data_IF_010185926139
#
_entry.id   IF_010185926139
#
_cell.length_a   1.000
_cell.length_b   1.000
_cell.length_c   1.000
_cell.angle_alpha   90.00
_cell.angle_beta   90.00
_cell.angle_gamma   90.00
#
_symmetry.space_group_name_H-M   'P 1'
#
loop_
_entity.id
_entity.type
_entity.pdbx_description
1 polymer ?
#
# COMPACT_ATOMS: atom_id res chain seq x y z
N UNK A 1 -13.44 -17.64 11.41
CA UNK A 1 -13.13 -17.72 10.04
C UNK A 1 -13.62 -17.29 9.38
N UNK A 2 -14.15 -15.88 9.30
CA UNK A 2 -15.53 -15.34 8.33
C UNK A 2 -14.75 -14.59 7.17
N UNK A 3 -14.78 -15.35 5.95
CA UNK A 3 -14.24 -14.95 4.79
C UNK A 3 -14.84 -13.60 4.28
N UNK A 4 -13.65 -12.52 3.66
CA UNK A 4 -14.21 -11.71 3.35
C UNK A 4 -15.24 -12.13 2.12
N UNK A 5 -16.48 -11.08 1.60
CA UNK A 5 -17.44 -12.06 0.57
C UNK A 5 -16.54 -11.48 -0.77
N UNK A 6 -16.50 -12.57 -1.43
CA UNK A 6 -15.63 -12.73 -2.70
C UNK A 6 -16.57 -12.02 -3.69
N UNK A 7 -16.54 -10.50 -3.45
CA UNK A 7 -17.32 -9.44 -4.61
C UNK A 7 -16.48 -9.12 -5.40
N UNK A 8 -15.21 -9.07 -4.81
CA UNK A 8 -13.69 -8.29 -5.61
C UNK A 8 -12.95 -9.00 -6.87
N UNK A 9 -13.76 -10.22 -7.33
CA UNK A 9 -12.87 -11.12 -8.03
C UNK A 9 -14.68 -11.73 -8.90
N UNK A 10 -15.28 -10.91 -9.03
CA UNK A 10 -16.48 -10.76 -10.22
C UNK A 10 -16.30 -9.91 -11.18
N UNK A 11 -14.78 -9.83 -12.18
CA UNK A 11 -15.16 -9.87 -13.57
C UNK A 11 -13.97 -10.79 -14.14
N UNK A 12 -14.82 -11.70 -15.59
CA UNK A 12 -14.38 -12.25 -16.22
C UNK A 12 -14.80 -13.51 -15.74
N UNK A 13 -15.38 -14.88 -15.98
CA UNK A 13 -15.45 -15.94 -16.26
C UNK A 13 -16.93 -16.30 -17.13
N UNK A 14 -16.20 -16.04 -18.93
CA UNK A 14 -16.81 -16.32 -19.87
C UNK A 14 -17.11 -18.09 -19.82
N UNK A 15 -18.71 -18.45 -19.65
CA UNK A 15 -18.78 -19.53 -20.08
C UNK A 15 -18.66 -20.51 -20.95
N UNK A 16 -18.07 -21.44 -21.49
CA UNK A 16 -18.37 -22.49 -22.42
C UNK A 16 -18.56 -23.54 -21.87
N UNK A 17 -19.89 -23.98 -21.94
CA UNK A 17 -20.98 -24.97 -21.96
C UNK A 17 -20.28 -26.19 -23.18
N UNK A 18 -19.63 -26.90 -22.73
CA UNK A 18 -19.78 -28.55 -23.57
C UNK A 18 -19.95 -29.72 -23.05
N UNK A 19 -21.31 -30.20 -23.64
CA UNK A 19 -21.66 -30.75 -23.38
C UNK A 19 -21.08 -32.31 -23.30
N UNK A 20 -20.84 -33.39 -22.79
CA UNK A 20 -20.31 -34.89 -23.41
C UNK A 20 -20.54 -35.94 -22.29
N UNK A 21 -21.24 -36.35 -22.34
CA UNK A 21 -21.39 -38.28 -22.17
C UNK A 21 -20.55 -38.64 -20.58
N UNK A 22 -21.75 -39.35 -20.32
CA UNK A 22 -21.62 -40.37 -18.89
C UNK A 22 -20.51 -42.15 -19.75
N UNK A 23 -19.49 -41.85 -18.53
CA UNK A 23 -18.79 -43.25 -19.12
C UNK A 23 -18.79 -43.99 -17.52
N UNK A 24 -19.25 -45.24 -17.19
CA UNK A 24 -18.74 -45.74 -16.33
C UNK A 24 -17.32 -45.64 -15.10
N UNK A 25 -17.69 -46.25 -14.05
CA UNK A 25 -16.21 -46.29 -13.19
C UNK A 25 -15.23 -47.43 -13.46
N UNK A 26 -14.36 -47.13 -13.67
CA UNK A 26 -13.60 -48.49 -13.51
C UNK A 26 -12.60 -48.43 -12.13
N UNK A 27 -12.15 -49.32 -11.80
CA UNK A 27 -11.53 -49.66 -10.31
C UNK A 27 -10.53 -48.67 -10.57
N UNK A 28 -10.20 -47.92 -9.20
CA UNK A 28 -8.86 -47.36 -8.94
C UNK A 28 -7.93 -48.64 -8.26
N UNK A 29 -6.53 -48.46 -8.74
CA UNK A 29 -5.94 -49.51 -8.04
C UNK A 29 -5.00 -48.18 -6.95
N UNK A 30 -4.09 -48.94 -5.96
CA UNK A 30 -4.02 -48.40 -4.95
C UNK A 30 -2.54 -47.45 -5.27
N UNK A 31 -2.99 -46.41 -4.39
CA UNK A 31 -1.38 -45.63 -4.20
C UNK A 31 -0.51 -45.47 -4.75
N UNK A 32 -0.07 -44.61 -5.82
CA UNK A 32 1.15 -44.50 -5.81
C UNK A 32 1.48 -43.10 -4.96
N UNK A 33 2.09 -43.63 -3.53
CA UNK A 33 2.80 -42.17 -2.97
C UNK A 33 3.25 -40.92 -3.87
N UNK A 34 2.26 -40.63 -4.49
CA UNK A 34 2.82 -38.82 -4.88
C UNK A 34 4.05 -38.09 -3.59
N UNK A 35 5.34 -38.32 -4.04
CA UNK A 35 6.32 -37.46 -3.30
C UNK A 35 5.46 -35.93 -2.62
N UNK A 36 5.32 -35.72 -1.59
CA UNK A 36 4.68 -34.33 -0.85
C UNK A 36 6.11 -33.49 -1.71
N UNK A 37 6.59 -32.60 -2.01
CA UNK A 37 7.69 -31.67 -2.01
C UNK A 37 7.33 -30.94 -0.69
N UNK A 38 8.49 -31.64 -0.15
CA UNK A 38 8.77 -31.25 1.00
C UNK A 38 8.61 -29.53 0.88
N UNK A 39 7.97 -28.62 1.33
CA UNK A 39 7.90 -27.33 1.29
C UNK A 39 9.33 -26.40 1.79
N UNK A 40 10.22 -26.34 0.84
CA UNK A 40 11.34 -25.32 1.05
C UNK A 40 10.40 -24.48 1.16
N UNK A 41 11.32 -24.20 2.56
CA UNK A 41 11.48 -22.82 3.22
C UNK A 41 12.20 -21.81 2.49
N UNK A 42 11.64 -21.42 1.17
CA UNK A 42 13.11 -20.15 0.86
C UNK A 42 12.70 -19.18 1.31
N UNK A 43 13.77 -19.18 2.72
CA UNK A 43 14.42 -17.44 3.25
C UNK A 43 14.51 -16.65 1.50
N UNK A 44 13.68 -15.29 2.47
CA UNK A 44 13.29 -14.56 1.21
C UNK A 44 14.71 -13.99 1.00
N UNK A 45 14.97 -13.60 -0.67
CA UNK A 45 16.68 -12.88 -0.96
C UNK A 45 16.17 -11.42 -0.51
N UNK A 46 16.73 -11.24 0.90
CA UNK A 46 16.92 -9.97 1.31
C UNK A 46 18.42 -9.05 1.12
N UNK A 47 18.56 -8.21 0.51
CA UNK A 47 19.52 -7.15 0.43
C UNK A 47 19.56 -5.93 1.10
N UNK A 48 20.85 -5.61 1.45
CA UNK A 48 20.46 -3.86 2.09
C UNK A 48 22.01 -3.24 1.16
N UNK A 49 21.56 -2.48 0.49
CA UNK A 49 21.88 -1.35 -0.42
C UNK A 49 22.13 0.43 0.06
N UNK A 50 22.77 0.96 -0.17
CA UNK A 50 22.84 2.46 0.51
C UNK A 50 23.16 3.38 -1.38
N UNK A 51 23.03 4.04 -1.34
CA UNK A 51 23.48 5.37 -2.08
C UNK A 51 24.11 6.65 -1.11
N UNK A 52 24.86 7.40 -1.93
CA UNK A 52 25.10 9.05 -0.99
C UNK A 52 23.86 9.72 -2.08
N UNK A 53 22.91 10.59 -1.05
CA UNK A 53 22.51 11.59 -1.95
C UNK A 53 22.35 12.87 -0.95
N UNK A 54 22.21 13.79 -1.61
CA UNK A 54 22.54 15.03 -0.81
C UNK A 54 23.27 15.10 0.52
N UNK A 55 25.00 14.39 0.44
CA UNK A 55 25.75 14.27 1.32
C UNK A 55 25.23 13.49 2.34
N UNK A 56 24.53 12.76 2.51
CA UNK A 56 23.33 11.43 3.41
C UNK A 56 24.08 10.44 2.50
N UNK A 57 24.41 9.27 3.84
CA UNK A 57 24.17 8.00 3.05
C UNK A 57 22.55 7.80 3.00
N UNK A 58 21.69 7.05 2.49
CA UNK A 58 20.73 6.84 2.44
C UNK A 58 20.17 5.34 1.56
N UNK A 59 19.87 4.62 2.90
CA UNK A 59 19.58 2.57 2.44
C UNK A 59 18.35 2.27 2.41
N UNK A 60 18.14 1.40 2.22
CA UNK A 60 17.12 0.65 1.98
C UNK A 60 17.39 -0.81 1.76
N UNK A 61 16.19 -2.18 2.49
CA UNK A 61 16.24 -3.03 2.08
C UNK A 61 15.56 -3.19 0.89
N UNK A 62 15.90 -4.54 -0.10
CA UNK A 62 15.58 -5.00 -1.17
C UNK A 62 15.10 -6.50 -1.20
N UNK A 63 13.60 -6.68 -1.22
CA UNK A 63 13.21 -8.38 -1.01
C UNK A 63 12.74 -8.81 -2.52
N UNK A 64 13.63 -9.75 -3.02
CA UNK A 64 13.69 -10.45 -4.29
C UNK A 64 12.93 -11.80 -3.96
N UNK A 65 11.76 -12.19 -4.25
CA UNK A 65 11.19 -13.22 -4.21
C UNK A 65 12.35 -14.30 -5.24
N UNK A 66 12.63 -15.66 -4.84
CA UNK A 66 13.14 -16.38 -5.87
C UNK A 66 12.10 -16.83 -6.85
N UNK A 67 11.14 -17.15 -6.83
CA UNK A 67 10.23 -16.92 -7.85
C UNK A 67 10.26 -16.34 -9.02
N UNK A 68 10.49 -15.23 -8.72
CA UNK A 68 10.83 -13.89 -9.98
C UNK A 68 11.41 -14.88 -10.99
N UNK A 69 11.24 -14.58 -12.18
CA UNK A 69 12.05 -15.03 -13.43
C UNK A 69 12.55 -13.70 -13.31
N UNK A 70 14.19 -14.10 -13.88
CA UNK A 70 14.83 -12.62 -13.57
C UNK A 70 14.97 -11.71 -15.21
N UNK A 71 13.92 -12.49 -16.00
CA UNK A 71 14.03 -12.53 -17.57
C UNK A 71 12.73 -11.57 -17.65
N UNK A 72 11.95 -11.48 -16.98
CA UNK A 72 10.35 -11.17 -17.00
C UNK A 72 9.99 -10.23 -15.71
N UNK A 73 9.89 -9.03 -16.41
CA UNK A 73 9.44 -7.70 -15.21
C UNK A 73 8.51 -7.79 -14.49
N UNK A 74 8.82 -7.69 -12.95
CA UNK A 74 7.94 -7.93 -11.99
C UNK A 74 7.42 -6.12 -11.58
N UNK A 75 6.43 -6.68 -10.74
CA UNK A 75 6.24 -5.28 -9.96
C UNK A 75 7.11 -5.40 -8.64
N UNK A 76 7.13 -3.21 -8.81
CA UNK A 76 8.19 -2.73 -7.65
C UNK A 76 6.52 -2.40 -6.45
N UNK A 77 6.51 -2.36 -5.31
CA UNK A 77 6.39 -1.94 -3.70
C UNK A 77 7.10 -1.63 -3.65
N UNK A 78 6.89 -0.01 -2.58
CA UNK A 78 7.72 0.82 -1.83
C UNK A 78 7.01 0.56 -0.95
N UNK A 79 7.45 0.00 0.65
CA UNK A 79 6.96 0.43 1.51
C UNK A 79 7.48 1.09 2.78
N UNK A 80 6.72 1.99 3.13
CA UNK A 80 7.97 3.14 3.98
C UNK A 80 6.84 3.13 5.72
N UNK A 81 8.24 2.77 6.51
CA UNK A 81 7.84 2.81 7.81
C UNK A 81 7.08 4.02 8.09
N UNK A 82 6.67 3.77 9.66
CA UNK A 82 5.80 5.00 10.38
C UNK A 82 7.36 5.51 11.26
N UNK A 83 6.72 6.59 11.73
CA UNK A 83 7.48 7.54 12.62
C UNK A 83 8.46 6.98 14.11
N UNK A 84 9.62 7.12 14.19
CA UNK A 84 10.54 6.67 14.73
C UNK A 84 11.05 5.32 14.73
N UNK A 85 10.39 4.65 13.59
CA UNK A 85 10.92 3.36 13.24
C UNK A 85 12.04 3.64 11.90
N UNK A 86 12.02 2.15 12.01
CA UNK A 86 12.98 2.12 10.52
C UNK A 86 12.81 0.62 9.54
N UNK A 87 13.81 0.72 8.35
CA UNK A 87 13.27 -0.50 7.11
C UNK A 87 13.46 -1.89 7.91
N UNK A 88 13.90 -1.96 8.88
CA UNK A 88 13.97 -3.64 9.79
C UNK A 88 12.76 -3.66 10.38
N UNK A 89 12.27 -2.99 10.95
CA UNK A 89 10.91 -2.76 12.08
C UNK A 89 9.78 -2.87 10.41
N UNK A 90 10.03 -1.90 9.95
CA UNK A 90 8.81 -1.97 8.87
C UNK A 90 8.81 -3.11 7.68
N UNK A 91 9.81 -3.67 7.84
CA UNK A 91 9.75 -5.12 6.86
C UNK A 91 9.52 -6.44 7.86
N UNK A 92 9.32 -6.28 9.44
CA UNK A 92 8.28 -7.05 10.72
C UNK A 92 7.10 -6.36 10.70
N UNK A 93 6.63 -5.17 10.42
CA UNK A 93 5.51 -4.16 10.67
C UNK A 93 4.09 -5.36 9.84
N UNK A 94 4.78 -4.68 8.00
CA UNK A 94 4.15 -5.77 7.25
C UNK A 94 4.22 -6.77 6.81
N UNK A 95 2.76 -7.68 6.23
CA UNK A 95 2.72 -8.87 5.96
C UNK A 95 3.47 -8.66 4.38
N UNK A 96 3.95 -7.72 3.47
CA UNK A 96 4.79 -7.44 2.39
C UNK A 96 5.59 -8.31 1.75
N UNK A 97 6.12 -9.17 2.76
CA UNK A 97 7.14 -9.92 2.78
C UNK A 97 6.73 -11.38 2.39
N UNK A 98 5.39 -11.49 3.15
CA UNK A 98 5.26 -12.90 2.26
C UNK A 98 4.09 -13.05 1.31
N UNK A 99 3.02 -11.94 0.87
CA UNK A 99 2.33 -11.75 0.07
C UNK A 99 3.45 -11.59 -1.24
N UNK A 100 4.91 -11.22 -1.34
CA UNK A 100 5.37 -11.17 -2.31
C UNK A 100 6.10 -12.21 -2.57
N UNK A 101 6.14 -12.98 -1.97
CA UNK A 101 6.72 -14.24 -1.93
C UNK A 101 5.82 -15.53 -2.86
N UNK A 102 4.34 -14.73 -2.41
CA UNK A 102 3.06 -15.93 -2.83
C UNK A 102 3.07 -15.12 -3.96
N UNK A 103 3.07 -13.79 -4.70
CA UNK A 103 2.18 -13.38 -5.47
C UNK A 103 3.52 -12.66 -6.24
N UNK A 104 4.71 -12.97 -6.61
CA UNK A 104 5.69 -12.48 -7.12
C UNK A 104 6.12 -11.09 -7.76
N UNK A 105 6.17 -10.06 -6.28
CA UNK A 105 6.68 -8.88 -6.68
C UNK A 105 7.60 -8.61 -6.17
N UNK A 106 8.48 -7.80 -6.25
CA UNK A 106 9.53 -7.04 -5.69
C UNK A 106 9.49 -6.09 -4.49
N UNK A 107 9.70 -6.15 -3.17
CA UNK A 107 9.48 -4.87 -1.99
C UNK A 107 10.77 -4.13 -1.39
N UNK A 108 10.40 -3.07 -1.11
CA UNK A 108 11.92 -2.17 -1.30
C UNK A 108 11.23 -1.28 0.17
N UNK A 109 11.86 -1.65 0.78
CA UNK A 109 12.20 -0.86 2.55
C UNK A 109 12.67 -0.08 2.55
N UNK A 110 12.73 1.25 2.36
CA UNK A 110 13.66 2.25 1.98
C UNK A 110 13.69 3.06 3.82
N UNK A 111 14.90 3.95 4.33
CA UNK A 111 15.24 3.96 5.61
C UNK A 111 14.86 5.62 5.69
N UNK A 112 14.15 5.98 6.17
CA UNK A 112 13.65 7.79 6.49
C UNK A 112 15.33 8.26 7.59
N UNK A 113 15.54 9.08 6.95
CA UNK A 113 16.48 10.24 7.94
C UNK A 113 16.06 9.97 9.01
N UNK A 114 16.65 10.44 9.95
CA UNK A 114 16.31 10.42 11.76
C UNK A 114 14.91 9.16 11.65
N UNK A 115 14.71 8.31 11.25
CA UNK A 115 13.86 7.57 11.64
C UNK A 115 12.51 8.46 10.88
N UNK A 116 12.56 8.92 10.14
CA UNK A 116 10.98 10.39 9.90
C UNK A 116 11.12 10.21 7.96
N UNK A 117 9.84 10.67 7.98
CA UNK A 117 9.30 11.25 6.60
C UNK A 117 9.33 12.36 6.53
N UNK A 118 9.81 13.12 5.48
CA UNK A 118 9.40 14.45 5.02
C UNK A 118 8.22 14.31 4.14
N UNK A 119 6.50 14.55 4.87
CA UNK A 119 5.32 14.46 4.75
C UNK A 119 5.59 15.55 3.30
N UNK A 120 6.57 16.75 3.54
CA UNK A 120 5.84 17.67 2.83
C UNK A 120 4.92 18.90 3.15
N UNK A 121 4.60 19.08 4.61
CA UNK A 121 3.77 19.63 5.55
C UNK A 121 4.69 20.84 6.21
N UNK A 122 4.03 22.04 5.50
CA UNK A 122 5.15 23.10 5.74
C UNK A 122 4.32 23.88 7.68
N UNK A 123 3.04 22.88 7.94
CA UNK A 123 2.50 23.27 9.39
C UNK A 123 2.94 22.67 10.47
N UNK A 124 3.65 21.95 10.63
CA UNK A 124 4.46 20.63 11.57
C UNK A 124 6.08 20.91 11.48
N UNK A 125 6.05 22.08 12.33
CA UNK A 125 7.56 22.20 12.72
C UNK A 125 8.41 21.23 12.90
N UNK A 126 9.63 20.58 12.49
CA UNK A 126 10.07 19.70 13.44
C UNK A 126 10.70 20.58 14.63
N UNK A 127 11.21 19.42 15.66
CA UNK A 127 11.43 19.52 16.65
C UNK A 127 11.90 18.11 17.14
N UNK A 128 12.98 18.59 18.38
CA UNK A 128 13.62 17.30 18.94
C UNK A 128 12.90 16.36 19.52
N UNK A 129 11.15 16.78 19.99
CA UNK A 129 10.46 15.85 20.31
C UNK A 129 9.85 14.98 19.58
N UNK A 130 9.58 15.81 18.23
CA UNK A 130 8.96 14.91 16.93
C UNK A 130 9.98 14.85 15.79
N UNK A 131 10.15 13.10 16.43
CA UNK A 131 11.28 13.30 14.92
C UNK A 131 10.80 13.60 13.71
N UNK A 132 11.27 14.16 13.01
CA UNK A 132 10.67 14.58 11.20
C UNK A 132 11.98 14.98 10.54
N UNK A 133 11.56 15.15 8.98
CA UNK A 133 12.71 14.96 8.34
C UNK A 133 12.40 16.27 7.45
N UNK A 134 13.45 16.89 7.10
CA UNK A 134 13.34 18.24 6.25
C UNK A 134 14.31 17.84 4.86
N UNK A 135 14.41 16.72 5.12
CA UNK A 135 15.24 16.15 3.84
C UNK A 135 14.33 16.10 2.43
N UNK A 136 15.29 16.12 1.46
CA UNK A 136 14.25 15.53 0.04
C UNK A 136 14.25 14.01 -0.09
N UNK A 137 13.34 13.60 0.71
CA UNK A 137 12.66 12.06 0.62
C UNK A 137 12.29 11.84 -0.65
N UNK A 138 11.78 12.58 -1.32
CA UNK A 138 11.14 12.84 -2.87
C UNK A 138 12.27 12.14 -3.88
N UNK A 139 13.15 13.11 -3.95
CA UNK A 139 14.20 12.79 -5.02
C UNK A 139 15.16 11.63 -4.57
N UNK A 140 15.22 11.52 -3.13
CA UNK A 140 15.99 10.35 -2.64
C UNK A 140 15.39 8.53 -3.10
N UNK A 141 13.92 9.18 -3.14
CA UNK A 141 13.22 7.66 -3.43
C UNK A 141 13.38 7.26 -4.71
N UNK A 142 13.24 8.54 -5.73
CA UNK A 142 13.47 8.20 -6.81
C UNK A 142 14.69 7.83 -7.80
N UNK A 143 15.43 8.39 -6.70
CA UNK A 143 17.04 7.79 -7.16
C UNK A 143 17.19 6.42 -6.77
N UNK A 144 16.43 5.99 -5.44
CA UNK A 144 16.88 4.70 -4.87
C UNK A 144 15.95 3.64 -6.12
N UNK A 145 14.56 4.18 -6.27
CA UNK A 145 14.23 3.51 -7.94
C UNK A 145 14.68 3.17 -9.09
N UNK A 146 15.60 4.04 -9.42
CA UNK A 146 16.41 4.37 -10.87
C UNK A 146 17.52 3.38 -10.52
N UNK A 147 17.92 3.42 -9.30
CA UNK A 147 18.87 2.21 -8.91
C UNK A 147 18.49 0.78 -8.75
N UNK A 148 17.89 0.53 -8.74
CA UNK A 148 16.85 -0.74 -8.59
C UNK A 148 16.38 -0.94 -9.99
N UNK A 149 15.80 -0.46 -10.90
CA UNK A 149 15.66 -0.40 -11.77
C UNK A 149 16.86 -0.69 -12.80
N UNK A 150 17.70 -0.09 -12.75
CA UNK A 150 18.86 0.00 -13.50
C UNK A 150 19.54 -1.70 -13.40
N UNK A 151 19.17 -2.55 -11.87
CA UNK A 151 19.67 -3.72 -11.56
C UNK A 151 19.07 -4.81 -11.31
N UNK A 152 17.52 -4.67 -12.05
CA UNK A 152 16.63 -5.94 -11.51
C UNK A 152 15.99 -5.33 -12.88
N UNK A 153 14.86 -6.46 -12.99
CA UNK A 153 14.32 -6.53 -14.30
C UNK A 153 12.41 -6.39 -13.43
N UNK A 154 12.27 -4.85 -13.33
CA UNK A 154 11.41 -4.08 -12.89
C UNK A 154 10.33 -4.03 -14.19
N UNK A 155 8.78 -4.14 -13.94
CA UNK A 155 8.21 -3.64 -14.33
C UNK A 155 7.45 -2.25 -13.75
N UNK A 156 7.87 -1.13 -15.22
CA UNK A 156 7.86 0.40 -14.61
C UNK A 156 6.47 0.87 -14.84
N UNK A 157 5.67 0.13 -15.52
CA UNK A 157 4.00 0.43 -15.54
C UNK A 157 3.61 -0.22 -14.27
N UNK A 158 4.48 -1.18 -12.94
CA UNK A 158 3.65 -1.47 -12.01
C UNK A 158 4.87 -1.26 -11.05
N UNK A 159 4.58 0.00 -10.70
CA UNK A 159 5.77 0.31 -9.46
C UNK A 159 4.24 1.49 -8.61
N UNK A 160 4.42 0.96 -7.06
CA UNK A 160 3.19 0.86 -6.11
C UNK A 160 4.33 1.19 -5.20
N UNK A 161 3.41 2.62 -4.10
CA UNK A 161 3.80 2.93 -2.45
C UNK A 161 2.90 2.69 -1.45
N UNK A 162 3.46 2.61 -0.43
CA UNK A 162 2.39 1.63 0.41
C UNK A 162 3.29 2.78 1.93
N UNK A 163 2.88 2.27 2.96
CA UNK A 163 3.39 2.96 3.97
C UNK A 163 2.05 2.89 5.39
N UNK A 164 2.51 3.10 6.33
CA UNK A 164 1.45 3.55 8.03
C UNK A 164 2.10 4.57 8.03
N UNK A 165 1.19 5.59 8.88
CA UNK A 165 1.32 6.87 9.83
C UNK A 165 2.30 7.51 8.82
N UNK A 166 3.23 8.31 9.19
CA UNK A 166 4.37 8.92 8.97
C UNK A 166 4.84 8.38 7.31
N UNK A 167 5.13 7.29 7.20
CA UNK A 167 4.78 6.42 5.97
C UNK A 167 4.10 6.61 5.05
N UNK A 168 2.63 6.94 5.43
CA UNK A 168 1.49 6.72 5.02
C UNK A 168 1.43 8.49 4.43
N UNK A 169 1.77 9.28 5.12
CA UNK A 169 2.11 10.85 4.95
C UNK A 169 3.10 11.42 3.43
N UNK A 170 4.13 10.26 3.41
CA UNK A 170 4.82 10.28 2.42
C UNK A 170 4.56 9.76 1.09
N UNK A 171 3.88 8.23 1.12
CA UNK A 171 3.48 7.71 -0.03
C UNK A 171 2.06 8.51 -0.28
N UNK A 172 1.33 9.44 0.11
CA UNK A 172 0.69 10.28 -0.14
C UNK A 172 1.62 12.00 -0.94
N UNK A 173 2.67 12.20 -0.16
CA UNK A 173 3.46 13.40 -1.01
C UNK A 173 3.84 12.67 -2.18
N UNK A 174 4.62 11.59 -2.59
CA UNK A 174 4.79 10.58 -3.20
C UNK A 174 3.76 10.42 -4.48
N UNK A 175 2.43 9.91 -4.59
CA UNK A 175 1.49 9.96 -5.49
C UNK A 175 1.28 11.48 -6.03
N UNK A 176 1.45 12.91 -4.63
CA UNK A 176 1.15 14.21 -5.88
C UNK A 176 2.35 14.47 -6.47
N UNK A 177 3.43 14.49 -5.35
CA UNK A 177 4.51 14.84 -6.43
C UNK A 177 5.67 14.33 -7.46
N UNK A 178 5.07 12.98 -7.26
CA UNK A 178 5.79 12.23 -8.44
C UNK A 178 4.48 10.64 -8.93
N UNK A 179 2.99 11.44 -9.16
CA UNK A 179 2.18 10.90 -10.09
C UNK A 179 2.45 10.14 -11.38
N UNK A 180 3.63 10.72 -11.91
CA UNK A 180 3.74 10.58 -13.43
C UNK A 180 4.88 8.85 -13.01
N UNK A 181 5.12 8.52 -12.03
CA UNK A 181 5.93 7.04 -11.62
C UNK A 181 4.63 6.13 -11.24
N UNK A 182 4.16 6.06 -10.45
CA UNK A 182 3.33 5.08 -9.46
C UNK A 182 2.34 5.01 -10.23
N UNK A 183 1.87 3.75 -10.36
CA UNK A 183 0.28 2.88 -10.84
C UNK A 183 -0.44 3.37 -9.99
N UNK A 184 -0.73 3.11 -8.69
CA UNK A 184 -0.87 3.23 -7.56
C UNK A 184 -0.47 3.26 -6.01
N UNK A 185 -1.16 4.09 -5.14
CA UNK A 185 -0.63 3.75 -3.97
C UNK A 185 -1.99 3.45 -3.09
N UNK A 186 -1.67 2.86 -2.09
CA UNK A 186 -2.47 2.82 -0.75
C UNK A 186 -1.42 3.07 0.73
N UNK A 187 -2.39 3.24 1.74
CA UNK A 187 -1.46 3.01 2.74
C UNK A 187 -2.61 3.26 4.03
N UNK A 188 -1.57 3.60 5.15
CA UNK A 188 -2.44 3.55 6.62
C UNK A 188 -2.39 4.72 7.27
N UNK A 189 -3.65 5.32 8.03
CA UNK A 189 -3.75 6.43 9.40
C UNK A 189 -2.63 7.25 9.17
N UNK A 190 -2.71 8.22 7.76
CA UNK A 190 -2.55 9.75 7.66
C UNK A 190 -2.86 10.61 6.68
N UNK A 191 -2.80 11.46 6.59
CA UNK A 191 -3.77 12.21 5.66
C UNK A 191 -2.69 13.04 4.21
N UNK A 192 -3.20 13.17 3.75
CA UNK A 192 -2.36 13.95 2.37
C UNK A 192 -2.27 15.52 2.70
N UNK A 193 -0.76 16.17 2.84
CA UNK A 193 -0.54 17.23 3.83
C UNK A 193 0.77 18.19 2.57
N UNK A 194 1.01 17.11 1.79
CA UNK A 194 1.91 17.92 0.37
C UNK A 194 1.38 19.10 -0.27
N UNK A 195 1.73 20.15 -0.73
CA UNK A 195 1.86 20.56 -1.88
C UNK A 195 1.67 19.67 -3.22
N UNK A 196 0.31 20.02 -4.50
CA UNK A 196 0.24 19.06 -4.98
C UNK A 196 0.56 20.37 -6.41
N UNK A 197 1.49 19.84 -7.08
CA UNK A 197 2.13 20.34 -8.15
C UNK A 197 1.20 20.36 -9.21
N UNK A 198 1.34 21.23 -10.55
CA UNK A 198 0.30 21.85 -11.31
C UNK A 198 0.51 20.98 -12.21
N UNK A 199 1.46 19.94 -12.44
CA UNK A 199 1.61 18.58 -13.15
C UNK A 199 1.10 17.69 -12.49
N UNK A 200 0.16 17.81 -11.94
CA UNK A 200 -0.11 16.22 -11.01
C UNK A 200 -0.92 15.80 -12.10
N UNK A 201 -0.81 14.12 -12.09
CA UNK A 201 -2.16 13.71 -12.70
C UNK A 201 -2.84 12.57 -12.00
N UNK A 202 -3.96 12.32 -12.35
CA UNK A 202 -4.70 11.38 -11.02
C UNK A 202 -4.36 9.95 -11.14
N UNK A 203 -4.11 9.45 -9.92
CA UNK A 203 -3.94 8.38 -9.75
C UNK A 203 -4.73 7.49 -8.72
N UNK A 204 -4.86 6.35 -8.47
CA UNK A 204 -5.46 5.64 -7.89
C UNK A 204 -4.83 5.44 -6.16
N UNK A 205 -5.61 5.69 -5.44
CA UNK A 205 -5.93 5.71 -4.11
C UNK A 205 -6.36 5.18 -3.30
N UNK A 206 -5.69 4.57 -2.10
CA UNK A 206 -6.49 4.03 -1.27
C UNK A 206 -6.05 4.59 0.51
N UNK A 207 -6.72 4.49 1.51
CA UNK A 207 -6.37 4.73 2.80
C UNK A 207 -7.42 3.54 3.55
N UNK A 208 -6.86 3.23 4.66
CA UNK A 208 -6.75 2.08 5.78
C UNK A 208 -6.97 3.02 7.10
N UNK A 209 -8.55 3.48 7.53
CA UNK A 209 -8.00 4.51 8.73
C UNK A 209 -8.93 3.67 9.81
N UNK A 210 -8.40 3.76 11.29
CA UNK A 210 -9.33 3.50 12.20
C UNK A 210 -10.05 4.67 12.93
N UNK A 211 -11.31 4.01 13.22
CA UNK A 211 -12.65 5.28 13.91
C UNK A 211 -11.64 5.93 15.14
N UNK A 212 -10.85 5.21 15.71
CA UNK A 212 -10.74 5.00 17.47
C UNK A 212 -8.86 5.86 17.40
N UNK A 213 -8.84 6.17 15.96
CA UNK A 213 -6.90 6.98 15.83
C UNK A 213 -7.06 8.15 16.99
N UNK A 214 -6.82 7.89 18.15
CA UNK A 214 -6.14 9.03 18.92
C UNK A 214 -5.25 10.10 18.56
N UNK A 215 -3.91 9.44 17.58
CA UNK A 215 -2.87 10.02 16.85
C UNK A 215 -3.47 10.73 15.83
N UNK A 216 -4.03 10.11 15.04
CA UNK A 216 -4.42 10.78 13.36
C UNK A 216 -6.06 10.58 13.21
N UNK A 217 -6.55 11.67 13.88
CA UNK A 217 -7.66 11.47 14.43
C UNK A 217 -8.59 11.93 12.96
N UNK A 218 -9.73 10.22 13.24
CA UNK A 218 -10.54 10.18 12.09
C UNK A 218 -11.26 10.94 11.68
N UNK A 219 -11.66 11.42 12.70
CA UNK A 219 -13.00 12.76 12.35
C UNK A 219 -12.31 14.21 13.06
N UNK A 220 -12.33 15.07 12.28
CA UNK A 220 -12.46 16.74 12.51
C UNK A 220 -12.69 17.39 13.66
N UNK A 221 -14.00 16.57 14.30
CA UNK A 221 -14.39 17.17 15.42
C UNK A 221 -13.79 16.79 16.80
N UNK A 222 -12.50 15.99 16.50
CA UNK A 222 -11.97 15.61 17.97
C UNK A 222 -11.60 16.91 18.62
N UNK A 223 -11.78 16.51 20.12
CA UNK A 223 -11.77 17.79 21.48
C UNK A 223 -10.54 17.73 21.75
N UNK A 224 -9.20 17.32 21.29
CA UNK A 224 -7.87 17.44 21.37
C UNK A 224 -7.75 17.98 20.04
N UNK A 225 -6.23 19.24 20.50
CA UNK A 225 -5.56 19.74 19.35
C UNK A 225 -5.05 18.94 18.89
N UNK A 226 -4.64 19.20 17.08
CA UNK A 226 -4.04 18.12 16.12
C UNK A 226 -2.63 17.98 16.90
N UNK A 227 -1.90 16.67 16.59
CA UNK A 227 -1.02 16.39 17.04
C UNK A 227 0.14 17.10 15.90
N UNK A 228 -0.56 16.56 14.32
CA UNK A 228 0.08 16.77 13.22
C UNK A 228 -0.96 18.11 12.57
N UNK A 229 -1.14 19.15 13.19
CA UNK A 229 -1.34 20.07 11.94
C UNK A 229 -3.18 20.37 11.96
N UNK A 230 -3.50 21.05 10.92
CA UNK A 230 -5.14 21.18 10.90
C UNK A 230 -5.64 19.84 10.36
N UNK A 231 -6.77 19.60 11.49
CA UNK A 231 -7.66 18.19 10.97
C UNK A 231 -7.96 18.03 10.12
N UNK A 232 -7.86 17.01 8.88
CA UNK A 232 -8.63 16.77 7.92
C UNK A 232 -9.58 16.35 8.12
N UNK A 233 -9.37 14.57 8.94
CA UNK A 233 -10.35 13.31 9.11
C UNK A 233 -10.00 12.76 7.64
N UNK A 234 -10.55 11.51 8.00
CA UNK A 234 -10.38 10.41 7.17
C UNK A 234 -11.38 10.75 5.41
N UNK A 235 -12.45 11.04 6.22
CA UNK A 235 -13.68 11.87 5.34
C UNK A 235 -13.20 12.51 4.26
N UNK A 236 -12.57 13.70 5.01
CA UNK A 236 -12.28 15.31 3.79
C UNK A 236 -11.14 14.38 3.60
N UNK A 237 -9.97 13.67 3.89
CA UNK A 237 -9.06 13.38 3.01
C UNK A 237 -9.53 12.18 1.90
N UNK A 238 -10.33 11.56 1.96
CA UNK A 238 -11.26 10.98 0.65
C UNK A 238 -11.78 11.95 -0.14
N UNK A 239 -12.84 12.80 0.28
CA UNK A 239 -12.82 13.71 -0.48
C UNK A 239 -11.88 15.11 -1.61
N UNK A 240 -10.88 14.88 -0.73
CA UNK A 240 -9.76 15.98 -1.34
C UNK A 240 -9.15 15.34 -2.22
N UNK A 241 -8.93 13.70 -1.92
CA UNK A 241 -8.54 12.74 -3.60
C UNK A 241 -9.23 12.52 -4.10
N UNK A 242 -10.64 12.88 -4.26
CA UNK A 242 -11.89 12.59 -5.22
C UNK A 242 -11.21 14.13 -5.73
N UNK A 243 -11.40 15.01 -5.04
CA UNK A 243 -11.06 16.10 -5.94
C UNK A 243 -10.02 16.18 -6.68
N UNK A 244 -8.87 16.16 -6.45
CA UNK A 244 -7.93 16.27 -7.19
C UNK A 244 -7.83 14.70 -8.57
N UNK A 245 -8.37 14.12 -8.37
CA UNK A 245 -9.01 12.73 -9.29
C UNK A 245 -9.83 13.17 -10.45
N UNK A 246 -10.42 14.23 -10.08
CA UNK A 246 -11.82 14.35 -10.49
C UNK A 246 -12.57 13.65 -10.84
N UNK A 247 -13.21 13.23 -10.01
CA UNK A 247 -14.02 11.82 -9.57
C UNK A 247 -15.41 12.22 -9.92
N UNK A 248 -16.21 11.81 -10.11
CA UNK A 248 -17.66 11.97 -10.56
C UNK A 248 -18.60 11.91 -8.86
N UNK A 249 -19.86 12.36 -9.02
CA UNK A 249 -20.62 12.23 -7.89
C UNK A 249 -20.19 13.33 -6.90
N UNK A 250 -21.16 13.23 -5.98
CA UNK A 250 -21.24 14.51 -5.09
C UNK A 250 -21.16 14.05 -3.96
N UNK A 251 -20.34 12.55 -3.44
CA UNK A 251 -20.51 11.85 -1.76
C UNK A 251 -19.91 10.57 -2.43
N UNK A 252 -19.09 9.73 -1.80
CA UNK A 252 -18.56 8.18 -1.98
C UNK A 252 -19.45 7.70 -2.07
N UNK A 253 -19.34 6.45 -2.49
CA UNK A 253 -20.43 5.79 -2.60
C UNK A 253 -20.24 4.67 -1.44
N UNK A 254 -21.05 3.90 -1.25
CA UNK A 254 -20.61 2.62 0.04
C UNK A 254 -20.62 1.52 -0.58
N UNK A 255 -19.60 0.50 -0.99
CA UNK A 255 -19.17 -0.35 -1.64
C UNK A 255 -19.51 -1.60 -0.80
N UNK A 256 -18.71 -1.72 0.60
CA UNK A 256 -19.02 -2.24 1.61
C UNK A 256 -19.61 -2.10 2.92
N UNK A 257 -20.36 -2.92 4.11
CA UNK A 257 -21.03 -2.44 4.83
C UNK A 257 -21.25 -3.22 5.45
N UNK A 258 -19.99 -3.73 6.67
CA UNK A 258 -20.10 -4.46 7.70
C UNK A 258 -20.52 -4.11 9.49
N UNK A 259 -20.63 -4.65 10.38
CA UNK A 259 -21.09 -4.38 11.44
C UNK A 259 -19.79 -3.27 12.28
N UNK A 260 -18.38 -3.70 11.42
CA UNK A 260 -17.11 -3.70 12.08
C UNK A 260 -16.03 -2.40 10.82
N UNK A 261 -16.48 -2.51 9.81
CA UNK A 261 -16.15 -1.76 8.79
C UNK A 261 -16.61 -1.24 7.78
N UNK A 262 -16.25 -0.42 6.96
CA UNK A 262 -17.09 0.18 5.67
C UNK A 262 -15.91 0.52 4.85
N UNK A 263 -16.17 -0.02 3.54
CA UNK A 263 -15.65 0.76 2.32
C UNK A 263 -16.51 1.25 1.79
N UNK A 264 -16.00 2.81 1.46
CA UNK A 264 -16.26 4.17 0.58
C UNK A 264 -15.46 4.62 -0.43
N UNK A 265 -16.04 4.45 -1.69
CA UNK A 265 -14.63 5.35 -2.55
C UNK A 265 -15.49 5.85 -3.77
N UNK A 266 -14.77 6.17 -4.22
CA UNK A 266 -15.73 7.15 -5.75
C UNK A 266 -14.68 6.08 -7.22
N UNK A 267 -15.45 5.60 -8.22
CA UNK A 267 -15.04 4.23 -8.72
C UNK A 267 -14.96 4.94 -10.40
N UNK A 268 -15.31 6.30 -10.63
CA UNK A 268 -15.30 6.84 -11.55
C UNK A 268 -14.36 8.50 -11.38
N UNK A 269 -13.46 8.06 -11.84
CA UNK A 269 -12.49 9.01 -11.92
C UNK A 269 -11.70 9.38 -13.05
N UNK A 270 -11.04 10.46 -13.05
CA UNK A 270 -10.33 10.69 -14.21
C UNK A 270 -9.35 9.34 -14.73
N UNK A 271 -8.71 9.42 -15.41
CA UNK A 271 -7.58 8.00 -16.01
C UNK A 271 -8.01 6.97 -15.86
N UNK A 272 -9.09 7.00 -15.43
CA UNK A 272 -9.53 5.49 -14.56
C UNK A 272 -9.09 5.46 -13.23
N UNK A 273 -8.49 6.16 -12.32
CA UNK A 273 -8.55 6.51 -11.19
C UNK A 273 -9.62 5.61 -10.08
N UNK A 274 -9.33 5.05 -8.75
CA UNK A 274 -10.20 5.14 -7.84
C UNK A 274 -9.88 5.90 -7.01
N UNK A 275 -10.93 6.28 -5.65
CA UNK A 275 -10.32 6.64 -4.29
C UNK A 275 -11.39 6.09 -3.28
N UNK A 276 -10.34 4.82 -2.66
CA UNK A 276 -11.21 4.28 -1.52
C UNK A 276 -10.84 4.70 0.13
N UNK A 277 -11.76 4.37 0.79
CA UNK A 277 -11.28 4.39 2.24
C UNK A 277 -11.89 3.80 3.00
N UNK A 278 -10.94 2.80 3.34
CA UNK A 278 -11.25 1.34 4.76
C UNK A 278 -11.88 1.93 5.97
N UNK A 279 -12.57 1.80 6.48
CA UNK A 279 -12.73 2.94 7.73
C UNK A 279 -13.05 1.04 8.55
N UNK A 280 -12.10 1.58 9.64
CA UNK A 280 -12.23 0.06 10.50
C UNK A 280 -12.48 0.76 11.86
N UNK A 281 -14.02 0.39 12.51
CA UNK A 281 -14.55 1.10 13.42
C UNK A 281 -14.28 0.87 14.49
N UNK A 282 -13.18 0.15 14.96
CA UNK A 282 -12.92 -0.87 16.42
C UNK A 282 -11.18 -0.66 16.02
N UNK A 283 -10.58 0.33 15.45
CA UNK A 283 -9.34 0.15 15.34
C UNK A 283 -8.35 1.27 16.27
N UNK A 284 -7.62 1.65 16.87
CA UNK A 284 -6.54 2.98 17.09
C UNK A 284 -5.68 2.98 16.22
N UNK A 285 -4.65 3.99 16.11
CA UNK A 285 -3.61 4.35 15.87
C UNK A 285 -2.48 3.26 15.58
N UNK A 286 -2.67 2.19 14.17
CA UNK A 286 -1.85 1.06 14.10
C UNK A 286 -1.66 0.63 13.06
N UNK A 287 -0.55 0.09 12.25
CA UNK A 287 -0.48 -0.33 10.71
C UNK A 287 -1.71 -1.48 10.40
N UNK A 288 -3.06 -2.15 11.04
CA UNK A 288 -3.66 -2.90 10.70
C UNK A 288 -3.45 -4.38 10.66
N UNK A 289 -2.26 -4.75 10.70
CA UNK A 289 -1.89 -5.78 9.97
C UNK A 289 -2.44 -7.12 10.79
N UNK A 290 -2.01 -7.35 12.16
CA UNK A 290 -2.77 -8.12 13.03
C UNK A 290 -3.83 -7.89 13.60
N UNK A 291 -4.62 -8.92 13.99
CA UNK A 291 -6.00 -9.10 15.27
C UNK A 291 -4.90 -9.68 16.16
N UNK A 292 -4.04 -8.63 17.36
CA UNK A 292 -3.13 -9.40 18.34
C UNK A 292 -3.58 -9.00 19.29
N UNK A 293 -4.33 -9.58 20.21
CA UNK A 293 -4.54 -8.81 21.40
C UNK A 293 -3.41 -8.77 22.40
N UNK A 294 -2.53 -9.08 22.38
CA UNK A 294 -1.31 -9.29 23.24
C UNK A 294 -0.75 -7.37 23.16
N UNK A 295 -0.82 -6.73 21.91
CA UNK A 295 0.09 -5.91 21.30
C UNK A 295 -0.78 -4.53 22.04
N UNK A 296 -1.58 -4.43 23.21
CA UNK A 296 -1.98 -3.46 23.94
C UNK A 296 -3.50 -3.26 23.87
N UNK A 297 -4.33 -3.85 25.08
CA UNK A 297 -5.82 -4.25 25.19
C UNK A 297 -6.37 -2.72 25.31
N UNK A 298 -5.32 -1.35 25.32
CA UNK A 298 -5.93 -0.05 25.82
C UNK A 298 -6.51 0.57 24.46
N UNK A 299 -5.53 0.12 23.08
CA UNK A 299 -5.05 0.40 21.58
C UNK A 299 -6.53 0.08 20.37
N UNK A 300 -7.29 -0.49 20.95
CA UNK A 300 -8.39 -1.10 20.10
C UNK A 300 -7.66 -1.80 19.15
N UNK A 301 -8.60 -2.74 18.34
CA UNK A 301 -8.18 -4.41 17.83
C UNK A 301 -7.68 -3.55 16.92
N UNK A 302 -6.48 -4.50 16.14
CA UNK A 302 -5.62 -4.13 14.95
C UNK A 302 -6.84 -4.10 13.52
N UNK A 303 -7.18 -4.78 13.24
CA UNK A 303 -8.37 -5.05 12.35
C UNK A 303 -9.51 -5.99 12.21
N UNK A 304 -10.33 -5.41 12.21
CA UNK A 304 -11.92 -6.30 12.65
C UNK A 304 -12.06 -7.16 11.16
N UNK A 305 -11.55 -6.53 9.70
CA UNK A 305 -11.87 -6.98 8.78
C UNK A 305 -11.27 -8.49 8.80
N UNK A 306 -10.52 -9.19 9.41
CA UNK A 306 -10.11 -10.32 9.73
C UNK A 306 -8.73 -10.56 8.45
N UNK A 307 -8.39 -9.64 7.80
CA UNK A 307 -7.51 -9.55 6.71
C UNK A 307 -6.51 -7.98 6.60
N UNK A 308 -4.94 -8.48 6.79
CA UNK A 308 -3.99 -7.90 6.94
C UNK A 308 -4.08 -6.37 5.72
N UNK A 309 -3.79 -5.26 6.39
CA UNK A 309 -3.87 -3.97 5.85
C UNK A 309 -3.01 -4.45 4.40
N UNK A 310 -2.04 -4.63 4.60
CA UNK A 310 -0.81 -4.93 3.11
C UNK A 310 -1.98 -6.02 2.21
N UNK A 311 -2.63 -6.96 2.81
CA UNK A 311 -3.34 -7.76 1.77
C UNK A 311 -4.46 -6.92 1.40
N UNK A 312 -5.36 -6.00 2.40
CA UNK A 312 -5.99 -5.47 1.66
C UNK A 312 -5.16 -4.05 0.24
N UNK A 313 -4.39 -3.44 0.75
CA UNK A 313 -3.45 -2.41 0.23
C UNK A 313 -2.98 -3.25 -1.30
N UNK A 314 -2.38 -4.66 -1.06
CA UNK A 314 -2.06 -5.34 -2.68
C UNK A 314 -3.28 -5.56 -3.07
N UNK A 315 -4.03 -5.50 -2.84
CA UNK A 315 -5.34 -6.41 -3.92
C UNK A 315 -6.13 -5.14 -4.20
N UNK A 316 -5.70 -4.10 -3.90
CA UNK A 316 -6.24 -2.63 -4.19
C UNK A 316 -5.40 -2.10 -5.81
N UNK A 317 -3.97 -1.73 -5.06
CA UNK A 317 -2.83 -0.91 -5.43
C UNK A 317 -2.25 -2.03 -7.54
N UNK A 318 -2.34 -3.69 -6.94
CA UNK A 318 -2.34 -4.42 -8.29
C UNK A 318 -3.18 -4.22 -9.24
N UNK A 319 -3.97 -4.04 -8.85
CA UNK A 319 -5.36 -3.66 -10.29
C UNK A 319 -4.93 -2.79 -10.93
N UNK A 320 -3.86 -1.88 -11.29
CA UNK A 320 -3.27 -1.02 -11.54
C UNK A 320 -2.18 -1.12 -12.81
N UNK A 321 -1.97 -0.59 -13.26
CA UNK A 321 -0.66 -0.18 -14.52
C UNK A 321 -1.18 1.35 -15.16
N UNK A 322 0.39 1.83 -15.22
CA UNK A 322 0.39 3.00 -16.29
C UNK A 322 0.62 2.25 -17.90
N UNK A 323 -0.30 2.92 -18.29
CA UNK A 323 0.30 3.07 -20.08
C UNK A 323 2.02 4.09 -20.29
N UNK A 324 2.86 3.19 -20.29
CA UNK A 324 3.83 4.33 -21.22
C UNK A 324 3.21 4.73 -22.74
N UNK A 325 2.68 6.11 -22.73
CA UNK A 325 2.79 6.36 -24.56
C UNK A 325 4.38 6.43 -24.82
N UNK A 326 4.29 5.41 -25.71
CA UNK A 326 6.18 5.27 -26.36
C UNK A 326 6.19 6.91 -26.77
N UNK A 327 7.22 7.62 -26.58
CA UNK A 327 7.40 8.99 -27.33
C UNK A 327 7.46 8.77 -28.87
N UNK A 328 6.48 9.12 -29.63
CA UNK A 328 6.27 9.43 -30.84
C UNK A 328 7.28 10.38 -31.33
N UNK A 329 8.28 9.60 -31.77
CA UNK A 329 9.71 10.05 -32.57
C UNK A 329 8.67 10.86 -33.88
N UNK A 330 9.04 11.94 -34.29
CA UNK A 330 8.54 12.34 -35.26
C UNK A 330 9.49 13.01 -35.84
#
# INVERSE_FOLDING_TARGET
MRSLPTFLVMLLLVSSMISGCVSEPTKVDPEEDIPVEENQDYEPNISEHCIEYEELERCWLLLVPPILNKTVPSPLLIDLHGNDEDMYQQRWTSDFANISMEQGFTVAYPQGHNKAWNQGSSLIPCSDELRCSEEDDVGFILQMLETIIRNHSIDQSRIYSTGWSNGCGMTQRLAVQASEVFAAVGCMAMYQMAEVPTDYSPIPFMEVHGLLDEIVHYATTAPTAPVFGPEKGAIQNLESWADLNNCQGSSPETIVSEDDYDIRGYTDCENGAQVMLVSLFFAAHNPYEHDDPSSDPGRGWANPTGVPSSTIVWEFVSQFSKEFNEPTIK
#
